data_IF_734026926740
#
_entry.id   IF_734026926740
#
_cell.length_a   1.000
_cell.length_b   1.000
_cell.length_c   1.000
_cell.angle_alpha   90.00
_cell.angle_beta   90.00
_cell.angle_gamma   90.00
#
_symmetry.space_group_name_H-M   'P 1'
#
loop_
_entity.id
_entity.type
_entity.pdbx_description
1 polymer ?
#
# COMPACT_ATOMS: atom_id res chain seq x y z
N UNK A 1 -5.18 27.81 -10.50
CA UNK A 1 -5.21 28.82 -9.52
C UNK A 1 -6.18 29.44 -10.71
N UNK A 2 -7.80 29.65 -10.40
CA UNK A 2 -8.34 31.14 -11.50
C UNK A 2 -8.57 32.68 -10.18
N UNK A 3 -8.20 33.51 -10.62
CA UNK A 3 -8.13 34.02 -9.81
C UNK A 3 -7.92 34.44 -8.51
N UNK A 4 -6.66 33.82 -7.88
CA UNK A 4 -6.15 33.54 -6.95
C UNK A 4 -6.53 32.28 -6.48
N UNK A 5 -7.95 31.60 -6.50
CA UNK A 5 -8.46 30.66 -5.66
C UNK A 5 -8.20 29.53 -6.33
N UNK A 6 -8.18 28.31 -5.47
CA UNK A 6 -7.44 27.60 -5.68
C UNK A 6 -8.44 26.57 -6.50
N UNK A 7 -7.88 26.12 -7.58
CA UNK A 7 -9.45 25.69 -8.74
C UNK A 7 -9.09 24.12 -9.20
N UNK A 8 -9.68 22.74 -9.10
CA UNK A 8 -9.37 21.90 -9.97
C UNK A 8 -9.88 22.42 -11.53
N UNK A 9 -9.31 21.62 -12.88
CA UNK A 9 -9.23 21.80 -13.99
C UNK A 9 -10.26 21.20 -13.89
N UNK A 10 -12.00 20.84 -14.60
CA UNK A 10 -12.59 20.79 -15.24
C UNK A 10 -12.72 19.47 -16.14
N UNK A 11 -11.22 20.18 -17.17
CA UNK A 11 -10.90 19.07 -18.44
C UNK A 11 -10.13 18.15 -17.75
N UNK A 12 -9.60 18.18 -16.87
CA UNK A 12 -8.38 16.87 -16.45
C UNK A 12 -9.19 16.06 -15.21
N UNK A 13 -9.62 14.84 -15.27
CA UNK A 13 -10.48 13.85 -14.70
C UNK A 13 -9.14 13.09 -13.54
N UNK A 14 -8.12 13.54 -14.18
CA UNK A 14 -7.28 12.76 -13.50
C UNK A 14 -6.59 13.63 -12.14
N UNK A 15 -7.41 12.83 -10.48
CA UNK A 15 -7.01 13.84 -9.62
C UNK A 15 -6.31 12.86 -8.65
N UNK A 16 -5.34 13.80 -7.52
CA UNK A 16 -5.05 12.55 -6.77
C UNK A 16 -5.44 13.38 -5.69
N UNK A 17 -6.01 12.74 -4.18
CA UNK A 17 -6.38 13.32 -3.14
C UNK A 17 -5.60 13.07 -1.86
N UNK A 18 -4.82 13.96 -1.39
CA UNK A 18 -4.48 14.42 0.09
C UNK A 18 -4.97 14.79 1.14
N UNK A 19 -5.51 14.31 1.83
CA UNK A 19 -6.30 14.75 3.21
C UNK A 19 -7.55 15.75 2.57
N UNK A 20 -7.28 17.01 2.68
CA UNK A 20 -8.63 18.14 2.12
C UNK A 20 -8.16 18.59 1.01
N UNK A 21 -7.39 17.78 0.52
CA UNK A 21 -6.52 18.57 -0.64
C UNK A 21 -7.27 17.93 -1.89
N UNK A 22 -7.41 17.99 -3.12
CA UNK A 22 -7.20 17.82 -4.78
C UNK A 22 -6.67 18.38 -5.26
N UNK A 23 -5.84 17.73 -5.95
CA UNK A 23 -4.77 18.02 -7.34
C UNK A 23 -5.10 17.66 -8.87
N UNK A 24 -5.23 18.03 -9.59
CA UNK A 24 -5.07 17.47 -11.20
C UNK A 24 -3.69 17.24 -11.38
N UNK A 25 -3.77 15.97 -11.85
CA UNK A 25 -2.02 14.90 -12.02
C UNK A 25 -2.29 14.88 -13.62
N UNK A 26 -0.83 14.83 -14.20
CA UNK A 26 -0.78 14.56 -15.45
C UNK A 26 0.77 14.14 -15.19
N UNK A 27 1.63 13.08 -16.21
CA UNK A 27 2.48 12.34 -15.74
C UNK A 27 3.39 12.67 -17.40
N UNK A 28 4.37 13.22 -17.13
CA UNK A 28 5.34 13.98 -18.07
C UNK A 28 6.08 12.45 -18.66
N UNK A 29 5.60 12.12 -20.10
CA UNK A 29 6.48 11.00 -20.28
C UNK A 29 7.94 11.73 -20.84
N UNK A 30 8.47 9.94 -20.78
CA UNK A 30 9.92 9.90 -21.45
C UNK A 30 11.13 9.25 -20.20
N UNK A 31 11.30 8.42 -20.93
CA UNK A 31 12.80 7.98 -20.43
C UNK A 31 11.83 6.56 -18.77
N UNK A 32 11.89 7.00 -17.48
CA UNK A 32 11.24 6.00 -16.78
C UNK A 32 9.95 6.41 -16.41
N UNK A 33 9.25 7.15 -17.42
CA UNK A 33 8.09 7.22 -16.69
C UNK A 33 7.17 6.14 -18.26
N UNK A 34 7.86 5.83 -19.02
CA UNK A 34 7.46 4.78 -19.75
C UNK A 34 7.06 3.94 -18.77
N UNK A 35 7.68 3.31 -17.78
CA UNK A 35 6.79 2.27 -16.76
C UNK A 35 5.60 2.41 -16.39
N UNK A 36 5.36 3.65 -16.48
CA UNK A 36 3.90 3.86 -15.81
C UNK A 36 2.43 3.76 -17.09
N UNK A 37 2.88 3.84 -18.19
CA UNK A 37 2.04 3.44 -19.61
C UNK A 37 1.54 2.55 -19.59
N UNK A 38 0.33 1.84 -19.96
CA UNK A 38 -0.30 0.81 -20.39
C UNK A 38 0.78 0.12 -21.96
N UNK A 39 1.96 -0.96 -21.73
CA UNK A 39 2.69 -1.45 -22.88
C UNK A 39 2.14 -2.85 -23.08
N UNK A 40 2.57 -2.97 -24.00
CA UNK A 40 2.45 -4.11 -24.75
C UNK A 40 3.10 -5.04 -24.31
N UNK A 41 2.30 -5.62 -23.04
CA UNK A 41 2.93 -6.51 -22.39
C UNK A 41 2.22 -7.42 -21.45
N UNK A 42 2.61 -8.90 -20.84
CA UNK A 42 1.37 -9.52 -19.95
C UNK A 42 1.18 -8.64 -18.76
N UNK A 43 -0.25 -8.72 -19.11
CA UNK A 43 -0.89 -7.72 -17.33
C UNK A 43 -1.11 -8.82 -16.56
N UNK A 44 -0.77 -8.27 -15.28
CA UNK A 44 -1.18 -9.24 -13.55
C UNK A 44 -2.99 -8.73 -13.73
N UNK A 45 -3.17 -9.17 -12.48
CA UNK A 45 -4.87 -8.93 -12.17
C UNK A 45 -4.80 -7.70 -10.91
N UNK A 46 -5.43 -6.83 -10.66
CA UNK A 46 -5.35 -6.40 -9.20
C UNK A 46 -7.27 -6.49 -9.06
N UNK A 47 -6.70 -6.99 -7.93
CA UNK A 47 -8.04 -7.42 -7.28
C UNK A 47 -8.51 -6.35 -6.04
N UNK A 48 -9.66 -6.08 -5.48
CA UNK A 48 -10.19 -5.37 -4.38
C UNK A 48 -10.42 -6.70 -3.18
N UNK A 49 -10.15 -6.49 -2.08
CA UNK A 49 -10.69 -7.80 -1.75
C UNK A 49 -11.17 -7.43 -0.22
N UNK A 50 -12.00 -7.69 0.48
CA UNK A 50 -12.26 -7.48 2.00
C UNK A 50 -11.65 -8.81 3.11
N UNK A 51 -11.45 -8.30 3.99
CA UNK A 51 -11.30 -9.28 5.36
C UNK A 51 -11.56 -8.79 6.49
N UNK A 52 -11.92 -9.82 7.76
CA UNK A 52 -11.98 -9.54 8.78
C UNK A 52 -10.93 -9.04 9.53
N UNK A 53 -10.74 -7.90 10.70
CA UNK A 53 -9.78 -7.92 11.43
C UNK A 53 -10.67 -7.75 12.56
N UNK A 54 -10.16 -8.89 13.45
CA UNK A 54 -10.94 -9.74 15.01
C UNK A 54 -10.28 -8.08 15.95
N UNK A 55 -8.81 -7.78 15.33
CA UNK A 55 -8.32 -6.97 16.62
C UNK A 55 -8.80 -5.51 16.06
N UNK A 56 -9.22 -5.29 14.85
CA UNK A 56 -9.73 -3.69 14.76
C UNK A 56 -11.33 -3.55 14.69
N UNK A 57 -11.86 -5.01 15.31
CA UNK A 57 -13.22 -5.06 15.02
C UNK A 57 -14.09 -4.62 13.98
N UNK A 58 -13.40 -4.58 12.78
CA UNK A 58 -14.23 -4.07 11.52
C UNK A 58 -13.79 -4.90 9.94
N UNK A 59 -14.69 -5.16 8.66
CA UNK A 59 -13.91 -5.56 7.78
C UNK A 59 -13.09 -4.20 6.73
N UNK A 60 -12.25 -4.80 6.42
CA UNK A 60 -11.61 -3.75 5.88
C UNK A 60 -11.03 -4.09 4.04
N UNK A 61 -11.06 -3.31 3.41
CA UNK A 61 -10.86 -3.34 2.06
C UNK A 61 -8.66 -3.43 1.99
N UNK A 62 -8.44 -4.08 1.52
CA UNK A 62 -7.19 -4.42 0.55
C UNK A 62 -7.19 -4.79 -0.88
N UNK A 63 -6.34 -3.97 -1.65
CA UNK A 63 -5.90 -4.06 -2.92
C UNK A 63 -4.87 -5.05 -2.90
N UNK A 64 -5.10 -6.27 -4.16
CA UNK A 64 -4.14 -7.23 -3.91
C UNK A 64 -3.80 -7.22 -5.48
N UNK A 65 -2.31 -7.42 -6.17
CA UNK A 65 -1.99 -7.63 -7.53
C UNK A 65 -1.49 -8.89 -7.59
N UNK A 66 -1.94 -9.69 -8.64
CA UNK A 66 -1.15 -10.85 -9.02
C UNK A 66 -0.39 -10.90 -10.38
N UNK A 67 0.62 -11.14 -10.42
CA UNK A 67 1.47 -11.28 -11.60
C UNK A 67 0.56 -11.85 -12.99
N UNK A 68 0.77 -11.70 -13.80
CA UNK A 68 0.69 -12.14 -15.35
C UNK A 68 0.78 -13.41 -15.44
N UNK A 69 -0.43 -14.42 -15.41
CA UNK A 69 0.24 -15.74 -15.49
C UNK A 69 -0.20 -16.36 -14.25
N UNK A 70 -0.39 -15.70 -13.10
CA UNK A 70 -0.90 -16.03 -11.90
C UNK A 70 -2.29 -17.55 -11.89
N UNK A 71 -3.45 -17.09 -12.56
CA UNK A 71 -4.34 -18.10 -12.29
C UNK A 71 -3.99 -19.65 -13.18
N UNK A 72 -3.10 -19.34 -14.16
CA UNK A 72 -2.82 -20.43 -15.15
C UNK A 72 -1.25 -21.31 -14.42
N UNK A 73 -0.64 -20.54 -13.62
CA UNK A 73 0.60 -21.17 -12.85
C UNK A 73 0.59 -22.32 -12.16
N UNK A 74 -0.45 -23.02 -11.92
CA UNK A 74 -0.61 -24.32 -11.20
C UNK A 74 -0.26 -24.16 -9.76
N UNK A 75 0.47 -24.94 -9.07
CA UNK A 75 0.60 -24.91 -7.85
C UNK A 75 1.52 -24.02 -7.59
N UNK A 76 2.52 -23.26 -8.68
CA UNK A 76 3.59 -22.15 -7.93
C UNK A 76 3.27 -20.95 -7.18
N UNK A 77 4.11 -20.76 -6.35
CA UNK A 77 4.28 -20.21 -4.90
C UNK A 77 4.93 -18.39 -5.53
N UNK A 78 4.47 -17.45 -5.08
CA UNK A 78 5.32 -16.24 -5.48
C UNK A 78 5.81 -15.64 -4.05
N UNK A 79 6.95 -14.86 -3.93
CA UNK A 79 6.91 -14.28 -3.37
C UNK A 79 6.40 -12.76 -2.75
N UNK A 80 5.65 -12.01 -1.79
CA UNK A 80 5.01 -11.19 -1.38
C UNK A 80 5.74 -9.70 -0.68
N UNK A 81 5.19 -8.66 -1.39
CA UNK A 81 5.30 -7.36 -1.19
C UNK A 81 4.39 -7.20 -0.34
N UNK A 82 4.41 -6.43 1.11
CA UNK A 82 3.32 -5.32 1.45
C UNK A 82 3.95 -4.08 1.15
N UNK A 83 2.95 -3.14 0.30
CA UNK A 83 3.26 -1.41 0.19
C UNK A 83 2.60 -0.88 0.80
N UNK A 84 2.87 0.16 1.19
CA UNK A 84 1.55 0.51 2.60
C UNK A 84 2.14 1.92 2.11
N UNK A 85 0.97 2.85 1.80
CA UNK A 85 0.78 3.76 1.18
C UNK A 85 0.83 5.17 2.12
N UNK A 86 0.84 6.80 1.92
CA UNK A 86 1.35 7.65 2.92
C UNK A 86 0.15 8.09 3.51
N UNK A 87 0.52 8.97 4.79
CA UNK A 87 -0.98 9.77 4.99
C UNK A 87 -1.78 10.66 4.10
N UNK A 88 -2.67 10.67 4.04
CA UNK A 88 -3.58 11.48 2.97
C UNK A 88 -4.59 10.05 1.96
N UNK A 89 -3.97 9.02 1.79
CA UNK A 89 -3.93 7.78 1.21
C UNK A 89 -4.94 6.83 1.33
N UNK A 90 -5.24 5.99 0.87
CA UNK A 90 -5.43 4.85 1.37
C UNK A 90 -5.23 3.21 0.13
N UNK A 91 -5.90 2.33 0.44
CA UNK A 91 -5.32 1.17 -0.61
C UNK A 91 -5.32 0.79 -2.18
N UNK A 92 -6.19 2.24 -2.55
CA UNK A 92 -5.96 2.90 -3.62
C UNK A 92 -4.77 3.43 -4.25
N UNK A 93 -4.10 4.36 -3.16
CA UNK A 93 -3.43 4.94 -3.30
C UNK A 93 -2.24 4.84 -4.69
N UNK A 94 -1.80 3.71 -4.18
CA UNK A 94 -0.92 2.93 -5.07
C UNK A 94 -0.98 2.28 -6.26
N UNK A 95 -2.36 1.56 -6.48
CA UNK A 95 -2.82 1.73 -8.03
C UNK A 95 -3.58 2.59 -8.95
N UNK A 96 -3.88 3.64 -8.17
CA UNK A 96 -4.39 4.41 -8.54
C UNK A 96 -3.33 6.20 -9.08
N UNK A 97 -2.53 6.73 -8.07
CA UNK A 97 -1.31 7.57 -8.80
C UNK A 97 -0.58 6.93 -8.66
N UNK A 98 0.01 5.63 -7.89
CA UNK A 98 1.83 5.26 -7.71
C UNK A 98 1.21 4.33 -9.28
N UNK A 99 0.54 3.45 -9.37
CA UNK A 99 0.23 3.31 -11.09
C UNK A 99 1.55 1.79 -11.16
N UNK A 100 0.93 0.91 -9.58
CA UNK A 100 1.91 0.15 -9.36
C UNK A 100 1.67 -1.01 -10.36
N UNK A 101 0.48 -1.33 -10.72
CA UNK A 101 0.54 -2.40 -11.41
C UNK A 101 0.67 -2.26 -12.99
N UNK A 102 0.97 -1.38 -13.31
CA UNK A 102 1.82 -0.81 -14.80
C UNK A 102 3.06 -1.11 -14.60
N UNK A 103 3.60 -0.25 -13.46
CA UNK A 103 5.18 -0.69 -13.17
C UNK A 103 5.33 -2.02 -12.89
N UNK A 104 4.91 -3.00 -12.51
CA UNK A 104 4.82 -4.31 -11.49
C UNK A 104 5.10 -5.17 -13.21
N UNK A 105 3.88 -5.28 -14.13
CA UNK A 105 3.83 -5.36 -15.54
C UNK A 105 4.72 -5.39 -16.36
N UNK A 106 5.18 -3.74 -16.62
CA UNK A 106 6.39 -3.64 -17.32
C UNK A 106 7.68 -4.00 -16.79
N UNK A 107 8.27 -4.19 -15.36
CA UNK A 107 9.04 -4.83 -15.09
C UNK A 107 9.83 -5.92 -14.65
N UNK A 108 8.68 -7.05 -14.61
CA UNK A 108 8.34 -8.44 -14.49
C UNK A 108 8.97 -8.49 -16.07
N UNK A 109 7.91 -8.16 -17.35
CA UNK A 109 8.21 -8.19 -18.60
C UNK A 109 9.27 -7.73 -19.53
N UNK A 110 9.95 -6.99 -18.50
CA UNK A 110 11.70 -6.51 -18.87
C UNK A 110 12.52 -7.56 -18.15
N UNK A 111 12.22 -8.72 -17.38
CA UNK A 111 13.48 -9.54 -16.29
C UNK A 111 14.01 -8.76 -15.56
N UNK A 112 12.76 -7.51 -14.95
CA UNK A 112 13.98 -6.27 -14.09
C UNK A 112 13.27 -6.49 -12.32
N UNK A 113 12.24 -7.22 -12.68
CA UNK A 113 10.98 -7.47 -11.22
C UNK A 113 10.78 -9.32 -11.76
N UNK A 114 11.29 -9.81 -9.87
CA UNK A 114 10.84 -11.44 -10.19
C UNK A 114 8.90 -10.85 -10.43
N UNK A 115 8.20 -11.94 -10.89
CA UNK A 115 6.81 -12.33 -10.51
C UNK A 115 6.25 -12.02 -9.23
N UNK A 116 5.68 -11.44 -8.70
CA UNK A 116 5.41 -11.36 -6.90
C UNK A 116 3.80 -10.90 -6.89
N UNK A 117 3.33 -11.36 -5.63
CA UNK A 117 2.24 -10.98 -5.42
C UNK A 117 2.51 -9.41 -4.57
N UNK A 118 1.31 -8.32 -5.07
CA UNK A 118 1.86 -7.21 -4.16
C UNK A 118 0.33 -7.00 -3.60
N UNK A 119 0.48 -6.67 -2.33
CA UNK A 119 -0.91 -6.36 -0.86
C UNK A 119 -0.49 -4.75 -0.75
N UNK A 120 -1.28 -4.11 -0.89
CA UNK A 120 -1.88 -2.84 -0.63
C UNK A 120 -3.06 -2.71 0.21
N UNK A 121 -2.62 -2.78 1.39
CA UNK A 121 -3.95 -2.58 2.86
C UNK A 121 -4.01 -0.38 2.43
N UNK A 122 -5.51 -0.29 3.25
CA UNK A 122 -5.19 0.87 4.29
C UNK A 122 -4.32 0.65 5.83
N UNK A 123 -3.49 1.78 5.59
CA UNK A 123 -2.76 1.96 6.74
C UNK A 123 -3.72 2.95 7.96
N UNK A 124 -4.53 3.00 7.57
CA UNK A 124 -5.58 4.09 9.04
C UNK A 124 -6.58 3.16 9.11
N UNK A 125 -6.01 2.94 10.84
CA UNK A 125 -6.62 1.53 11.41
C UNK A 125 -8.25 2.05 11.54
N UNK A 126 -8.62 3.11 11.42
CA UNK A 126 -10.22 3.70 11.63
C UNK A 126 -11.16 3.78 10.64
N UNK A 127 -10.43 3.02 9.70
CA UNK A 127 -10.89 3.18 8.16
C UNK A 127 -11.39 1.64 7.70
N UNK A 128 -12.26 1.44 7.06
CA UNK A 128 -13.03 0.38 6.53
C UNK A 128 -12.38 -0.10 4.92
N UNK A 129 -12.22 1.27 4.69
CA UNK A 129 -12.08 1.47 2.83
C UNK A 129 -11.59 2.87 2.60
N UNK A 130 -11.24 3.28 1.22
CA UNK A 130 -11.12 4.67 0.41
C UNK A 130 -12.84 5.51 0.59
N UNK A 131 -12.70 6.13 0.83
CA UNK A 131 -13.64 7.24 0.84
C UNK A 131 -14.45 6.63 -0.34
N UNK A 132 -16.22 6.69 -0.10
CA UNK A 132 -16.96 6.07 -1.59
C UNK A 132 -17.41 4.47 -1.54
N UNK A 133 -16.10 3.67 -0.70
CA UNK A 133 -15.80 2.89 -0.28
C UNK A 133 -16.55 1.84 0.70
N UNK A 134 -16.38 2.27 1.96
CA UNK A 134 -16.84 2.36 3.11
C UNK A 134 -18.10 2.71 3.41
N UNK A 135 -18.88 1.73 4.80
CA UNK A 135 -20.00 2.00 5.27
C UNK A 135 -19.68 3.65 6.05
N UNK A 136 -18.74 3.89 6.19
CA UNK A 136 -18.38 5.08 7.27
C UNK A 136 -18.85 6.50 6.41
N UNK A 137 -19.36 7.86 6.76
CA UNK A 137 -19.60 8.50 5.35
C UNK A 137 -21.13 7.99 4.80
N UNK A 138 -21.52 7.15 4.51
CA UNK A 138 -22.22 6.63 3.52
C UNK A 138 -23.82 7.67 3.73
N UNK A 139 -24.30 8.19 5.47
CA UNK A 139 -25.24 8.93 5.32
C UNK A 139 -25.10 10.20 5.66
N UNK A 140 -23.98 11.06 5.98
CA UNK A 140 -22.73 12.28 6.15
C UNK A 140 -21.67 12.08 6.18
N UNK A 141 -21.25 13.50 5.68
CA UNK A 141 -19.82 13.26 5.67
C UNK A 141 -18.55 12.73 6.54
N UNK A 142 -17.47 12.25 6.22
CA UNK A 142 -16.99 11.47 7.67
C UNK A 142 -15.79 12.35 6.95
N UNK A 143 -14.66 12.51 8.01
CA UNK A 143 -13.48 12.76 7.97
C UNK A 143 -12.53 12.05 8.75
N UNK A 144 -11.34 11.55 8.29
CA UNK A 144 -10.51 10.78 8.86
C UNK A 144 -10.54 11.29 10.20
N UNK A 145 -10.78 10.09 11.53
CA UNK A 145 -10.13 10.30 12.77
C UNK A 145 -8.58 10.10 13.10
N UNK A 146 -7.92 10.90 14.20
CA UNK A 146 -7.11 10.97 14.73
C UNK A 146 -6.54 9.38 15.21
N UNK A 147 -5.30 8.67 15.46
CA UNK A 147 -4.97 7.46 15.80
C UNK A 147 -4.75 6.82 14.72
N UNK A 148 -4.24 7.10 13.04
CA UNK A 148 -3.53 6.50 12.20
C UNK A 148 -2.17 5.81 12.33
N UNK A 149 -1.11 7.00 13.17
CA UNK A 149 0.28 6.25 13.89
C UNK A 149 -0.17 5.64 15.38
N UNK A 150 -1.24 5.00 16.04
CA UNK A 150 -1.26 4.96 17.23
C UNK A 150 -0.88 3.63 17.77
N UNK A 151 -0.54 2.61 16.90
CA UNK A 151 0.44 1.28 16.56
C UNK A 151 -0.76 0.16 16.18
N UNK A 152 -1.61 0.47 16.35
CA UNK A 152 -3.17 -0.32 15.97
C UNK A 152 -3.10 -1.42 14.78
N UNK A 153 -2.47 -0.45 13.97
CA UNK A 153 -2.35 -1.08 12.34
C UNK A 153 -0.94 -2.16 12.60
N UNK A 154 0.14 -1.38 12.96
CA UNK A 154 0.56 -2.11 13.30
C UNK A 154 0.97 -3.89 14.00
N UNK A 155 0.02 -3.56 15.35
CA UNK A 155 -0.23 -4.65 16.26
C UNK A 155 -1.01 -5.87 15.06
N UNK A 156 -1.85 -5.66 14.75
CA UNK A 156 -2.76 -6.40 13.63
C UNK A 156 -2.66 -6.90 12.22
N UNK A 157 -1.26 -6.01 11.75
CA UNK A 157 -0.79 -6.23 10.79
C UNK A 157 -0.45 -8.02 10.45
N UNK A 158 -0.15 -9.09 11.42
CA UNK A 158 -0.10 -9.94 11.15
C UNK A 158 -1.51 -11.15 10.58
N UNK A 159 -2.89 -10.11 10.67
CA UNK A 159 -4.07 -10.95 10.22
C UNK A 159 -4.01 -10.46 8.98
N UNK A 160 -3.71 -9.30 8.13
CA UNK A 160 -3.31 -9.28 6.51
C UNK A 160 -2.61 -10.17 6.14
N UNK A 161 -1.49 -10.85 6.71
CA UNK A 161 0.00 -11.69 6.34
C UNK A 161 -0.99 -12.91 6.63
N UNK A 162 -1.93 -13.07 7.21
CA UNK A 162 -2.27 -14.66 7.63
C UNK A 162 -3.33 -14.66 6.56
N UNK A 163 -4.34 -13.74 5.99
CA UNK A 163 -5.41 -13.58 5.02
C UNK A 163 -5.12 -13.79 4.21
N UNK A 164 -3.63 -13.28 3.56
CA UNK A 164 -2.62 -13.56 1.88
C UNK A 164 -2.75 -15.30 2.25
N UNK A 165 -1.78 -15.75 3.55
CA UNK A 165 -1.21 -16.46 3.00
C UNK A 165 -2.22 -17.72 2.36
N UNK A 166 -3.45 -17.66 3.29
CA UNK A 166 -5.00 -18.78 3.43
C UNK A 166 -5.38 -18.19 1.85
N UNK A 167 -5.63 -17.20 1.00
CA UNK A 167 -6.20 -17.19 -0.01
C UNK A 167 -5.38 -17.11 -1.01
N UNK A 168 -3.47 -17.33 -1.27
CA UNK A 168 -3.08 -16.78 -2.23
C UNK A 168 -1.68 -17.66 -2.03
N UNK A 169 -1.45 -18.17 -2.94
CA UNK A 169 0.30 -19.41 -3.26
C UNK A 169 0.87 -18.36 -3.02
N UNK A 170 1.43 -17.92 -1.86
CA UNK A 170 2.71 -17.49 -1.47
C UNK A 170 3.38 -18.54 -1.06
N UNK A 171 4.83 -17.81 -1.12
CA UNK A 171 6.48 -18.06 -0.39
C UNK A 171 6.21 -17.83 1.08
N UNK A 172 5.87 -18.68 2.26
CA UNK A 172 4.99 -18.11 2.93
C UNK A 172 6.61 -18.13 4.42
N UNK A 173 7.51 -18.06 4.12
CA UNK A 173 8.73 -17.83 5.03
C UNK A 173 9.04 -16.17 4.42
N UNK A 174 10.34 -15.81 5.72
CA UNK A 174 10.45 -14.11 5.77
C UNK A 174 11.40 -14.28 4.58
N UNK A 175 12.26 -15.17 4.28
CA UNK A 175 12.82 -14.94 2.89
C UNK A 175 12.39 -14.39 1.26
N UNK A 176 11.00 -14.57 1.23
CA UNK A 176 10.19 -14.24 0.28
C UNK A 176 9.14 -13.04 0.82
N UNK A 177 8.97 -12.52 2.02
CA UNK A 177 8.15 -11.48 2.07
C UNK A 177 9.63 -10.03 2.31
N UNK A 178 8.55 -9.14 1.88
CA UNK A 178 8.90 -7.47 1.78
C UNK A 178 7.67 -6.91 2.44
N UNK A 179 8.01 -5.62 3.08
CA UNK A 179 7.38 -4.33 3.38
C UNK A 179 8.08 -3.64 2.90
N UNK A 180 7.63 -2.72 2.65
CA UNK A 180 7.67 -0.99 2.07
C UNK A 180 7.08 0.35 2.53
N UNK A 181 7.19 0.92 2.63
CA UNK A 181 6.06 1.61 2.59
C UNK A 181 6.56 3.65 2.59
N UNK A 182 5.78 4.42 1.80
CA UNK A 182 5.90 5.74 1.69
C UNK A 182 5.25 6.68 3.31
N UNK A 183 6.28 7.75 3.44
CA UNK A 183 5.97 8.74 4.27
C UNK A 183 5.42 7.57 6.02
N UNK A 184 4.06 7.88 5.97
CA UNK A 184 3.20 6.96 7.19
C UNK A 184 3.66 5.30 7.00
N UNK A 185 3.07 5.03 5.72
CA UNK A 185 3.32 3.73 5.26
C UNK A 185 5.15 3.02 5.12
N UNK A 186 6.05 4.38 5.29
CA UNK A 186 7.30 4.12 5.97
C UNK A 186 7.52 3.84 7.05
N UNK A 187 7.11 4.52 8.20
CA UNK A 187 6.86 4.53 9.48
C UNK A 187 6.00 3.16 10.12
N UNK A 188 5.14 3.12 9.62
CA UNK A 188 4.47 1.37 9.52
C UNK A 188 5.67 0.31 9.60
N UNK A 189 5.99 0.01 7.90
CA UNK A 189 6.88 -0.27 7.81
C UNK A 189 8.09 -0.98 9.01
N UNK A 190 9.09 0.38 9.05
CA UNK A 190 9.71 0.62 10.39
C UNK A 190 9.41 -0.61 11.66
N UNK A 191 8.38 0.02 12.18
CA UNK A 191 7.35 -0.34 13.52
C UNK A 191 6.86 -1.77 13.09
N UNK A 192 6.49 -2.18 12.38
CA UNK A 192 5.86 -3.78 11.75
C UNK A 192 7.69 -4.66 11.82
N UNK A 193 8.35 -4.28 11.29
CA UNK A 193 10.00 -4.87 11.10
C UNK A 193 10.20 -5.25 12.48
N UNK A 194 10.38 -4.09 13.27
CA UNK A 194 11.13 -4.08 14.64
C UNK A 194 9.83 -5.32 15.59
N UNK A 195 8.83 -5.26 15.38
CA UNK A 195 7.59 -5.77 16.24
C UNK A 195 7.71 -7.31 15.87
N UNK A 196 7.87 -7.56 14.57
CA UNK A 196 7.85 -8.82 13.79
C UNK A 196 9.34 -9.28 12.83
N UNK A 197 10.34 -9.11 13.84
CA UNK A 197 11.59 -9.44 13.29
C UNK A 197 11.71 -10.67 12.50
N UNK A 198 10.99 -11.58 12.51
CA UNK A 198 10.96 -12.81 11.44
C UNK A 198 10.19 -13.09 10.61
N UNK A 199 9.24 -11.99 10.68
CA UNK A 199 8.21 -11.94 9.37
C UNK A 199 8.87 -11.44 7.97
N UNK A 200 9.76 -10.18 8.07
CA UNK A 200 10.06 -10.05 6.63
C UNK A 200 11.80 -9.79 6.50
N UNK A 201 12.89 -10.35 5.76
CA UNK A 201 14.08 -9.97 5.42
C UNK A 201 14.28 -8.72 4.52
N UNK A 202 12.85 -8.22 4.06
CA UNK A 202 13.54 -6.85 3.03
C UNK A 202 12.93 -5.51 3.15
N UNK A 203 12.92 -4.58 4.01
CA UNK A 203 12.49 -3.53 4.19
C UNK A 203 12.66 -2.26 3.77
N UNK A 204 11.87 -1.61 2.73
CA UNK A 204 12.24 -0.58 1.74
C UNK A 204 10.95 0.99 2.90
N UNK A 205 12.26 1.78 2.76
CA UNK A 205 11.89 3.29 3.40
C UNK A 205 11.58 3.91 2.96
N UNK A 206 10.66 4.77 2.19
CA UNK A 206 10.68 5.67 1.00
C UNK A 206 9.99 6.72 1.93
N UNK A 207 11.03 7.91 2.32
CA UNK A 207 11.01 9.44 2.78
C UNK A 207 10.13 8.89 3.83
N UNK A 208 10.31 8.02 4.64
CA UNK A 208 9.68 7.27 6.03
C UNK A 208 9.21 8.17 6.87
N UNK A 209 8.43 8.40 7.83
CA UNK A 209 8.05 9.42 8.87
C UNK A 209 8.83 9.19 10.18
N UNK A 210 10.48 8.89 10.20
CA UNK A 210 11.05 8.57 11.35
C UNK A 210 10.97 9.52 12.38
N UNK A 211 10.73 9.48 13.42
CA UNK A 211 11.19 10.55 14.41
C UNK A 211 12.37 10.03 15.47
N UNK A 212 13.56 10.33 14.70
CA UNK A 212 15.11 10.03 14.98
C UNK A 212 15.42 10.46 17.05
N UNK A 213 14.42 11.73 17.33
CA UNK A 213 14.13 12.19 18.30
C UNK A 213 13.50 10.57 19.42
N UNK A 214 12.61 9.93 19.14
CA UNK A 214 11.91 9.25 19.85
C UNK A 214 12.26 7.96 20.33
N UNK A 215 13.29 7.63 18.84
CA UNK A 215 14.16 6.11 18.59
C UNK A 215 15.39 6.28 19.77
N UNK A 216 15.68 7.42 20.62
CA UNK A 216 16.73 7.17 21.78
C UNK A 216 15.57 7.22 22.71
N UNK A 217 14.36 7.21 22.98
CA UNK A 217 13.96 6.83 24.28
C UNK A 217 12.83 5.54 24.43
N UNK A 218 13.02 5.29 23.19
CA UNK A 218 12.39 3.22 23.59
C UNK A 218 13.43 2.78 23.75
N UNK A 219 12.83 2.12 24.67
CA UNK A 219 13.52 1.13 25.67
C UNK A 219 12.91 -0.23 24.76
N UNK A 220 13.44 -0.61 23.45
CA UNK A 220 12.94 -2.10 22.84
C UNK A 220 14.06 -2.25 22.57
N UNK A 221 14.07 -3.75 23.27
CA UNK A 221 15.12 -4.77 23.54
C UNK A 221 15.68 -4.83 21.78
N UNK A 222 16.60 -4.17 21.58
CA UNK A 222 16.99 -4.67 19.89
C UNK A 222 17.43 -3.21 19.14
N UNK A 223 17.22 -2.39 19.34
CA UNK A 223 17.73 -1.35 18.67
C UNK A 223 19.38 -1.18 19.85
N UNK A 224 20.10 -1.30 18.69
CA UNK A 224 21.84 -0.86 19.12
C UNK A 224 22.28 -0.19 18.03
N UNK A 225 22.62 1.46 18.62
CA UNK A 225 23.31 1.92 17.72
C UNK A 225 24.31 1.29 16.24
#
# INVERSE_FOLDING_TARGET
>A
MVDGVPTIDPNNVYVYRDFATTSNVFIVGNGKADLYKVNKVPHGTLAHRWYHSDGMKMDRRINIYTPAGYEQSGNRKYPVLYLLHGMGGDEDEWTTFGRAAQILDNLIAQGKAEPMIVVMPNGHAAMEAAPGESSLGYYKPYHMKNGTMDGAFETYFPEIVKFVESNYRVQADKAHRAIAGLSMGGFHSANISLNYPDMFDYVGLFSAALNVQSAGQRNSPGYQD
#
